data_IF_526890173668
#
_entry.id   IF_526890173668
#
_cell.length_a   1.000
_cell.length_b   1.000
_cell.length_c   1.000
_cell.angle_alpha   90.00
_cell.angle_beta   90.00
_cell.angle_gamma   90.00
#
_symmetry.space_group_name_H-M   'P 1'
#
loop_
_entity.id
_entity.type
_entity.pdbx_description
1 polymer ?
#
# COMPACT_ATOMS: atom_id res chain seq x y z
N UNK A 1 51.18 -19.65 7.85
CA UNK A 1 49.77 -19.72 7.06
C UNK A 1 48.87 -19.26 7.44
N UNK A 2 48.32 -17.85 7.84
CA UNK A 2 46.84 -17.39 8.52
C UNK A 2 45.64 -16.83 7.78
N UNK A 3 44.55 -17.57 8.02
CA UNK A 3 43.39 -17.11 7.37
C UNK A 3 42.78 -16.09 8.21
N UNK A 4 42.26 -15.09 7.46
CA UNK A 4 41.49 -13.98 8.36
C UNK A 4 39.64 -14.61 8.39
N UNK A 5 39.39 -15.02 9.41
CA UNK A 5 38.31 -14.96 9.60
C UNK A 5 37.32 -13.38 8.89
N UNK A 6 36.85 -13.58 8.55
CA UNK A 6 36.00 -12.18 7.70
C UNK A 6 34.44 -12.75 8.92
N UNK A 7 34.07 -11.39 9.53
CA UNK A 7 32.94 -11.40 10.40
C UNK A 7 32.27 -10.61 9.67
N UNK A 8 31.36 -11.38 9.26
CA UNK A 8 30.08 -10.29 8.64
C UNK A 8 29.25 -9.87 9.61
N UNK A 9 29.33 -8.30 9.48
CA UNK A 9 28.57 -7.44 10.87
C UNK A 9 27.21 -7.32 9.90
N UNK A 10 25.82 -8.02 10.63
CA UNK A 10 25.13 -7.61 10.05
C UNK A 10 24.71 -6.34 10.92
N UNK A 11 24.19 -5.72 10.22
CA UNK A 11 23.26 -4.35 10.42
C UNK A 11 21.89 -4.25 10.78
N UNK A 12 21.20 -4.70 11.72
CA UNK A 12 19.78 -4.82 11.70
C UNK A 12 19.12 -3.21 11.48
N UNK A 13 19.05 -2.89 10.28
CA UNK A 13 18.65 -1.77 10.42
C UNK A 13 17.23 -1.50 10.96
N UNK A 14 16.68 -0.34 11.79
CA UNK A 14 15.26 -0.43 12.80
C UNK A 14 13.87 0.16 11.80
N UNK A 15 13.41 -1.17 11.44
CA UNK A 15 12.32 -0.97 11.40
C UNK A 15 11.24 0.38 12.01
N UNK A 16 10.71 1.11 11.40
CA UNK A 16 9.65 2.22 11.89
C UNK A 16 8.31 1.44 11.68
N UNK A 17 7.44 1.79 12.65
CA UNK A 17 6.44 1.32 13.26
C UNK A 17 5.38 1.34 11.93
N UNK A 18 4.18 0.88 11.46
CA UNK A 18 3.70 0.83 10.19
C UNK A 18 2.66 2.64 10.63
N UNK A 19 2.81 3.11 9.35
CA UNK A 19 1.41 4.22 9.46
C UNK A 19 0.27 3.90 9.87
N UNK A 20 -0.13 4.96 10.73
CA UNK A 20 -1.89 4.57 11.16
C UNK A 20 -2.53 4.57 9.91
N UNK A 21 -3.98 3.77 9.02
CA UNK A 21 -4.70 3.94 8.03
C UNK A 21 -5.28 4.90 8.14
N UNK A 22 -5.56 5.48 7.11
CA UNK A 22 -6.41 6.71 6.50
C UNK A 22 -7.48 6.67 5.58
N UNK A 23 -7.50 5.05 5.24
CA UNK A 23 -8.84 4.30 4.71
C UNK A 23 -8.86 3.23 4.41
N UNK A 24 -10.37 2.72 4.82
CA UNK A 24 -10.68 1.56 4.79
C UNK A 24 -11.41 0.89 3.64
N UNK A 25 -11.24 0.07 2.89
CA UNK A 25 -11.41 -0.26 1.49
C UNK A 25 -13.24 -1.22 1.30
N UNK A 26 -13.71 -0.66 0.98
CA UNK A 26 -14.99 -0.97 1.50
C UNK A 26 -15.78 -2.37 0.04
N UNK A 27 -15.37 -1.86 -1.09
CA UNK A 27 -15.99 -2.72 -2.53
C UNK A 27 -14.53 -2.84 -3.15
N UNK A 28 -14.45 -3.02 -4.07
CA UNK A 28 -13.33 -3.31 -5.18
C UNK A 28 -13.99 -4.29 -6.15
N UNK A 29 -14.29 -3.51 -7.49
CA UNK A 29 -14.63 -4.05 -8.86
C UNK A 29 -13.65 -4.26 -10.11
N UNK A 30 -13.05 -5.03 -10.67
CA UNK A 30 -11.94 -5.18 -11.71
C UNK A 30 -10.52 -5.37 -10.56
N UNK A 31 -9.35 -5.53 -11.34
CA UNK A 31 -8.17 -5.49 -10.81
C UNK A 31 -7.51 -4.94 -10.27
N UNK A 32 -8.25 -3.88 -9.44
CA UNK A 32 -7.16 -2.87 -8.85
C UNK A 32 -5.89 -3.34 -8.05
N UNK A 33 -4.64 -2.49 -8.34
CA UNK A 33 -3.74 -2.87 -7.67
C UNK A 33 -3.07 -1.63 -6.29
N UNK A 34 -2.56 -2.07 -5.39
CA UNK A 34 -1.59 -1.03 -4.13
C UNK A 34 -0.61 -1.12 -4.44
N UNK A 35 0.16 0.26 -4.05
CA UNK A 35 1.28 0.60 -4.43
C UNK A 35 1.87 0.49 -2.73
N UNK A 36 3.25 0.48 -1.69
CA UNK A 36 3.63 0.98 -0.55
C UNK A 36 4.62 1.27 -1.11
N UNK A 37 5.07 2.40 -0.74
CA UNK A 37 6.61 2.80 -0.15
C UNK A 37 7.66 2.18 -1.42
N UNK A 38 7.13 2.30 -2.87
CA UNK A 38 7.93 1.50 -4.15
C UNK A 38 7.90 -0.12 -3.96
N UNK A 39 7.15 -0.36 -3.13
CA UNK A 39 6.88 -2.48 -3.11
C UNK A 39 6.54 -2.65 -4.39
N UNK A 40 6.69 -3.91 -4.57
CA UNK A 40 5.90 -4.68 -5.77
C UNK A 40 4.56 -4.32 -5.64
N UNK A 41 3.65 -3.42 -6.75
CA UNK A 41 2.04 -3.77 -6.73
C UNK A 41 1.40 -5.36 -6.14
N UNK A 42 0.74 -4.60 -5.15
CA UNK A 42 -0.35 -6.37 -4.95
C UNK A 42 -1.80 -5.82 -5.18
N UNK A 43 -2.65 -6.91 -5.23
CA UNK A 43 -4.19 -6.75 -5.88
C UNK A 43 -4.64 -6.22 -4.20
N UNK A 44 -5.77 -5.30 -4.66
CA UNK A 44 -6.26 -4.50 -3.59
C UNK A 44 -8.00 -5.57 -3.14
N UNK A 45 -7.68 -5.80 -2.51
CA UNK A 45 -9.05 -6.42 -1.70
C UNK A 45 -10.23 -5.51 -0.62
N UNK A 46 -11.48 -5.81 -0.70
CA UNK A 46 -12.35 -5.90 0.50
C UNK A 46 -11.49 -5.70 1.97
N UNK A 47 -11.70 -4.73 2.46
CA UNK A 47 -11.04 -4.77 3.84
C UNK A 47 -9.66 -4.34 4.04
N UNK A 48 -8.99 -4.32 3.31
CA UNK A 48 -7.57 -3.62 3.08
C UNK A 48 -7.23 -2.26 3.23
N UNK A 49 -6.72 -1.76 4.59
CA UNK A 49 -6.52 -0.84 5.37
C UNK A 49 -5.31 -0.06 4.55
N UNK A 50 -5.72 0.89 3.92
CA UNK A 50 -4.83 2.34 3.38
C UNK A 50 -3.84 3.09 4.05
N UNK A 51 -3.04 3.63 4.02
CA UNK A 51 -1.91 4.20 4.35
C UNK A 51 -1.64 5.48 3.61
N UNK A 52 -0.99 6.82 4.24
CA UNK A 52 -0.60 7.76 3.88
C UNK A 52 0.78 6.90 2.65
N UNK A 53 0.65 8.07 1.51
CA UNK A 53 1.34 7.71 0.69
C UNK A 53 0.94 6.22 -0.30
N UNK A 54 0.29 5.47 -0.02
CA UNK A 54 -0.38 4.07 -0.80
C UNK A 54 -0.80 5.04 -1.88
N UNK A 55 -0.27 4.03 -3.26
CA UNK A 55 -0.94 4.54 -4.59
C UNK A 55 -2.14 3.27 -4.91
N UNK A 56 -3.29 3.54 -5.67
CA UNK A 56 -4.21 2.71 -5.73
C UNK A 56 -4.07 3.19 -7.46
N UNK A 57 -3.99 1.82 -8.32
CA UNK A 57 -3.77 1.85 -9.53
C UNK A 57 -5.31 1.10 -9.65
N UNK A 58 -6.37 1.69 -10.54
CA UNK A 58 -8.05 1.55 -10.72
C UNK A 58 -7.92 1.25 -12.36
N UNK A 59 -8.29 0.38 -12.78
CA UNK A 59 -8.39 -0.26 -14.29
C UNK A 59 -9.33 0.49 -14.81
N UNK A 60 -9.56 0.92 -16.12
CA UNK A 60 -10.53 1.73 -16.79
C UNK A 60 -11.89 1.44 -16.50
N UNK A 61 -12.35 0.29 -16.17
CA UNK A 61 -13.61 -0.42 -15.94
C UNK A 61 -13.79 -0.91 -14.80
N UNK A 62 -12.76 -0.70 -13.90
CA UNK A 62 -12.52 -0.63 -11.99
C UNK A 62 -13.13 0.39 -11.50
N UNK A 63 -13.47 -0.23 -10.08
CA UNK A 63 -13.80 0.71 -8.98
C UNK A 63 -13.38 0.07 -7.96
N UNK A 64 -13.40 0.97 -6.86
CA UNK A 64 -12.82 0.97 -5.36
C UNK A 64 -13.37 2.30 -4.63
N UNK A 65 -14.30 1.84 -3.80
CA UNK A 65 -14.91 2.11 -2.34
C UNK A 65 -14.10 2.43 -1.11
N UNK A 66 -13.92 3.11 -0.98
CA UNK A 66 -13.25 3.58 0.42
C UNK A 66 -14.22 4.32 1.37
N UNK A 67 -13.53 4.21 2.93
CA UNK A 67 -14.58 4.84 3.37
C UNK A 67 -13.31 5.79 4.28
N UNK A 68 -12.74 7.06 4.52
CA UNK A 68 -11.84 7.78 4.93
C UNK A 68 -12.20 7.60 6.62
N UNK A 69 -10.96 7.54 7.45
CA UNK A 69 -10.76 8.24 8.92
C UNK A 69 -11.58 8.95 9.28
N UNK A 70 -11.93 10.00 8.25
CA UNK A 70 -12.94 11.53 8.74
C UNK A 70 -14.74 10.90 8.68
N UNK A 71 -14.75 9.32 8.15
CA UNK A 71 -16.09 9.26 8.07
C UNK A 71 -16.70 9.27 6.39
N UNK A 72 -16.15 10.24 5.64
CA UNK A 72 -16.20 9.88 3.97
C UNK A 72 -16.49 9.38 3.49
N UNK A 73 -16.73 8.98 2.44
CA UNK A 73 -16.99 7.42 1.75
C UNK A 73 -16.60 8.07 0.30
N UNK A 74 -15.87 7.58 -0.29
CA UNK A 74 -15.31 7.98 -1.72
C UNK A 74 -15.38 6.51 -2.75
N UNK A 75 -15.56 7.44 -4.24
CA UNK A 75 -15.96 6.02 -4.53
C UNK A 75 -14.66 6.48 -6.22
N UNK A 76 -13.84 5.55 -6.02
CA UNK A 76 -12.58 5.90 -6.75
C UNK A 76 -12.85 5.05 -8.16
N UNK A 77 -12.74 5.49 -9.25
CA UNK A 77 -13.25 5.21 -10.47
C UNK A 77 -12.04 4.80 -11.58
N UNK A 78 -12.11 4.19 -12.30
CA UNK A 78 -11.12 3.65 -13.35
C UNK A 78 -10.29 4.64 -14.47
N UNK A 79 -9.48 4.35 -14.61
CA UNK A 79 -8.45 5.12 -15.55
C UNK A 79 -7.08 5.99 -14.77
N UNK A 80 -7.28 6.04 -13.78
CA UNK A 80 -6.71 6.48 -12.85
C UNK A 80 -5.43 6.18 -11.68
N UNK A 81 -4.69 6.61 -11.33
CA UNK A 81 -3.64 6.42 -10.04
C UNK A 81 -3.96 7.38 -8.93
N UNK A 82 -4.50 7.11 -7.83
CA UNK A 82 -4.50 7.97 -6.78
C UNK A 82 -3.82 7.32 -6.26
N UNK A 83 -3.21 8.43 -5.25
CA UNK A 83 -2.31 8.13 -4.08
C UNK A 83 -2.92 9.32 -2.90
N UNK A 84 -3.16 8.31 -1.64
CA UNK A 84 -3.81 8.51 -0.41
C UNK A 84 -3.00 9.44 0.43
N UNK A 85 -3.78 10.18 1.02
CA UNK A 85 -3.44 11.10 1.63
C UNK A 85 -4.09 11.04 3.17
#
# INVERSE_FOLDING_TARGET
MFAPILTALVALAPTAPPARPVALVLSVKGAAKLERDRDKPVPVFRTDLLRPGDQVSIPVDGEVIVLFSTGQRFRLKGGNRVTLE
#
